data_IF_133732777384
#
_entry.id   IF_133732777384
#
_cell.length_a   1.000
_cell.length_b   1.000
_cell.length_c   1.000
_cell.angle_alpha   90.00
_cell.angle_beta   90.00
_cell.angle_gamma   90.00
#
_symmetry.space_group_name_H-M   'P 1'
#
loop_
_entity.id
_entity.type
_entity.pdbx_description
1 polymer ?
#
# COMPACT_ATOMS: atom_id res chain seq x y z
N UNK A 1 34.21 -12.26 -11.21
CA UNK A 1 33.42 -10.87 -10.91
C UNK A 1 31.95 -11.01 -11.60
N UNK A 2 30.40 -11.23 -11.56
CA UNK A 2 29.64 -10.73 -11.97
C UNK A 2 29.16 -9.79 -12.08
N UNK A 3 29.00 -9.03 -12.84
CA UNK A 3 28.85 -7.84 -12.70
C UNK A 3 27.35 -7.79 -12.97
N UNK A 4 26.81 -7.54 -11.65
CA UNK A 4 25.15 -7.71 -11.36
C UNK A 4 24.83 -6.65 -12.48
N UNK A 5 23.93 -6.97 -13.63
CA UNK A 5 23.31 -6.03 -14.48
C UNK A 5 22.40 -5.24 -13.30
N UNK A 6 22.63 -3.70 -13.47
CA UNK A 6 21.46 -2.52 -12.55
C UNK A 6 20.36 -2.71 -14.00
N UNK A 7 19.60 -2.73 -13.22
CA UNK A 7 18.16 -2.46 -14.28
C UNK A 7 18.07 -0.74 -14.85
N UNK A 8 17.76 -0.67 -15.74
CA UNK A 8 17.74 0.67 -16.27
C UNK A 8 16.25 1.06 -15.37
N UNK A 9 16.35 2.15 -14.70
CA UNK A 9 15.47 3.20 -13.87
C UNK A 9 14.27 3.38 -14.63
N UNK A 10 12.98 3.00 -13.98
CA UNK A 10 11.75 3.55 -14.69
C UNK A 10 11.63 5.27 -14.54
N UNK A 11 11.13 5.67 -15.48
CA UNK A 11 10.98 6.90 -15.45
C UNK A 11 9.45 6.73 -14.91
N UNK A 12 9.15 7.86 -13.81
CA UNK A 12 7.77 8.09 -13.76
C UNK A 12 6.88 9.78 -14.52
N UNK A 13 5.99 8.83 -14.67
CA UNK A 13 4.75 10.21 -15.22
C UNK A 13 4.00 10.34 -14.87
N UNK A 14 3.12 11.49 -14.44
CA UNK A 14 1.99 11.20 -13.59
C UNK A 14 1.41 12.17 -14.29
N UNK A 15 0.24 11.55 -14.51
CA UNK A 15 -0.99 12.50 -14.79
C UNK A 15 -2.07 12.82 -13.05
N UNK A 16 -2.39 14.00 -13.01
CA UNK A 16 -3.37 14.52 -11.78
C UNK A 16 -4.51 14.91 -11.98
N UNK A 17 -5.88 14.55 -11.33
CA UNK A 17 -6.84 15.63 -11.64
C UNK A 17 -6.91 15.95 -9.80
N UNK A 18 -8.28 17.19 -10.05
CA UNK A 18 -8.21 17.65 -8.67
C UNK A 18 -9.81 17.69 -8.68
N UNK A 19 -10.44 17.03 -7.42
CA UNK A 19 -12.26 17.51 -6.90
C UNK A 19 -11.90 17.81 -5.48
N UNK A 20 -13.15 18.98 -5.49
CA UNK A 20 -13.81 18.62 -4.45
C UNK A 20 -14.41 17.66 -3.76
N UNK A 21 -14.06 17.35 -2.52
CA UNK A 21 -14.49 16.25 -1.70
C UNK A 21 -15.55 15.99 -0.79
N UNK A 22 -16.37 16.98 -0.63
CA UNK A 22 -16.94 17.64 0.38
C UNK A 22 -18.39 16.43 0.54
N UNK A 23 -18.82 15.36 -0.24
CA UNK A 23 -19.19 13.78 -0.40
C UNK A 23 -18.47 12.72 -0.28
N UNK A 24 -16.69 12.78 -0.33
CA UNK A 24 -16.37 11.80 -0.28
C UNK A 24 -15.27 11.44 0.44
N UNK A 25 -15.53 10.33 1.67
CA UNK A 25 -14.39 9.97 2.94
C UNK A 25 -13.83 8.96 2.22
N UNK A 26 -12.62 9.23 2.68
CA UNK A 26 -11.61 8.30 2.08
C UNK A 26 -12.02 6.83 3.17
N UNK A 27 -12.40 6.46 3.99
CA UNK A 27 -13.06 5.24 4.24
C UNK A 27 -14.08 4.83 3.53
N UNK A 28 -15.16 5.47 2.64
CA UNK A 28 -15.94 5.54 2.01
C UNK A 28 -15.45 5.03 0.61
N UNK A 29 -14.43 5.64 0.24
CA UNK A 29 -13.68 5.28 -1.07
C UNK A 29 -12.99 4.45 -1.23
N UNK A 30 -12.44 4.05 0.08
CA UNK A 30 -11.71 2.56 0.52
C UNK A 30 -12.28 1.40 0.20
N UNK A 31 -13.56 1.21 0.70
CA UNK A 31 -14.36 0.28 0.90
C UNK A 31 -15.24 -0.16 -0.92
N UNK A 32 -15.28 0.99 -1.47
CA UNK A 32 -15.83 0.72 -2.74
C UNK A 32 -14.56 0.35 -3.68
N UNK A 33 -12.63 0.60 -3.52
CA UNK A 33 -12.11 0.32 -3.91
C UNK A 33 -11.73 -1.01 -3.87
N UNK A 34 -11.49 -1.49 -2.62
CA UNK A 34 -11.47 -3.08 -2.02
C UNK A 34 -12.37 -3.99 -2.89
N UNK A 35 -13.50 -3.55 -3.17
CA UNK A 35 -14.92 -4.73 -3.89
C UNK A 35 -14.30 -4.68 -5.40
N UNK A 36 -13.45 -4.07 -5.54
CA UNK A 36 -12.74 -3.93 -7.54
C UNK A 36 -11.11 -4.37 -7.80
N UNK A 37 -10.52 -3.65 -6.73
CA UNK A 37 -9.28 -4.19 -6.32
C UNK A 37 -8.67 -4.86 -5.75
N UNK A 38 -7.58 -5.26 -5.92
CA UNK A 38 -6.85 -6.38 -5.49
C UNK A 38 -5.66 -5.49 -4.56
N UNK A 39 -5.97 -5.90 -3.20
CA UNK A 39 -4.60 -5.03 -2.15
C UNK A 39 -4.73 -3.70 -1.97
N UNK A 40 -6.06 -3.05 -1.99
CA UNK A 40 -5.68 -1.32 -1.86
C UNK A 40 -5.04 -1.30 -0.77
N UNK A 41 -4.39 -0.03 0.09
CA UNK A 41 -4.20 0.62 0.83
C UNK A 41 -4.48 1.62 1.38
N UNK A 42 -5.08 1.94 2.17
CA UNK A 42 -5.08 3.05 3.42
C UNK A 42 -4.55 3.35 4.32
N UNK A 43 -3.84 4.69 4.48
CA UNK A 43 -3.09 5.57 5.06
C UNK A 43 -3.97 6.59 5.61
N UNK A 44 -4.38 6.53 6.53
CA UNK A 44 -5.12 7.52 7.22
C UNK A 44 -4.43 8.11 8.30
N UNK A 45 -3.98 9.66 8.37
CA UNK A 45 -3.78 10.23 9.34
C UNK A 45 -4.62 11.52 9.16
N UNK A 46 -4.79 11.24 10.61
CA UNK A 46 -5.95 12.72 11.20
C UNK A 46 -4.86 13.51 12.57
N UNK A 47 -4.47 14.44 11.91
CA UNK A 47 -3.41 15.11 12.62
C UNK A 47 -4.05 15.97 13.90
N UNK A 48 -4.19 15.52 15.05
CA UNK A 48 -5.20 16.00 16.49
C UNK A 48 -4.58 17.45 16.20
N UNK A 49 -5.74 18.12 16.46
CA UNK A 49 -5.44 19.71 16.52
C UNK A 49 -4.00 19.97 16.59
N UNK A 50 -3.63 20.92 15.52
CA UNK A 50 -2.57 21.75 15.15
C UNK A 50 -2.58 22.03 13.69
N UNK A 51 -1.87 23.37 13.43
CA UNK A 51 -1.04 23.73 11.91
C UNK A 51 -1.11 22.81 10.97
N UNK A 52 -0.62 21.75 10.64
CA UNK A 52 -0.68 20.88 9.99
C UNK A 52 -1.43 20.09 8.99
N UNK A 53 -1.52 20.48 7.85
CA UNK A 53 -2.49 19.69 6.87
C UNK A 53 -2.53 18.18 7.22
N UNK A 54 -3.77 17.70 7.70
CA UNK A 54 -3.85 15.93 7.68
C UNK A 54 -4.31 15.57 6.15
N UNK A 55 -3.50 14.62 5.90
CA UNK A 55 -3.20 13.74 4.42
C UNK A 55 -4.12 12.25 5.04
N UNK A 56 -5.21 11.68 4.27
CA UNK A 56 -5.32 10.76 3.72
C UNK A 56 -4.92 9.84 2.47
N UNK A 57 -3.87 8.98 2.41
CA UNK A 57 -3.66 8.12 1.18
C UNK A 57 -4.60 6.90 1.11
N UNK A 58 -4.82 7.04 -0.32
CA UNK A 58 -5.55 5.70 -0.85
C UNK A 58 -4.58 5.16 -1.91
N UNK A 59 -3.98 3.63 -2.01
CA UNK A 59 -3.24 3.46 -3.03
C UNK A 59 -3.71 2.08 -3.46
N UNK A 60 -3.63 2.11 -5.12
CA UNK A 60 -4.24 0.97 -5.52
C UNK A 60 -4.04 0.33 -6.95
N UNK A 61 -4.06 -0.65 -6.85
CA UNK A 61 -3.23 -1.36 -8.53
C UNK A 61 -1.65 -1.32 -8.15
N UNK A 62 -0.99 -1.72 -7.67
CA UNK A 62 0.47 -2.14 -7.05
C UNK A 62 1.33 -2.63 -8.32
N UNK A 63 2.08 -1.93 -8.96
CA UNK A 63 2.62 -2.23 -9.88
C UNK A 63 4.36 -2.71 -9.55
N UNK A 64 4.94 -2.34 -8.75
CA UNK A 64 6.30 -2.72 -7.99
C UNK A 64 5.76 -3.44 -6.52
N UNK A 65 6.83 -4.75 -6.18
CA UNK A 65 6.98 -5.27 -4.69
C UNK A 65 8.33 -5.15 -4.54
N UNK A 66 8.92 -4.97 -3.10
CA UNK A 66 9.49 -5.39 -2.61
C UNK A 66 9.32 -6.21 -1.15
N UNK A 67 9.63 -7.38 -1.10
CA UNK A 67 9.02 -8.21 0.07
C UNK A 67 10.68 -8.96 0.76
N UNK A 68 10.24 -8.54 2.18
CA UNK A 68 11.41 -9.88 2.81
C UNK A 68 11.06 -10.52 3.45
N UNK A 69 11.10 -11.73 3.83
CA UNK A 69 10.73 -12.66 4.55
C UNK A 69 11.94 -13.56 5.20
N UNK A 70 12.47 -13.73 6.45
CA UNK A 70 13.47 -14.51 7.08
C UNK A 70 14.41 -14.18 6.44
N UNK A 71 14.95 -14.48 5.32
CA UNK A 71 16.03 -14.14 5.16
C UNK A 71 16.44 -14.07 3.11
N UNK A 72 15.08 -13.93 2.66
CA UNK A 72 14.97 -13.83 1.15
C UNK A 72 14.17 -12.36 1.19
N UNK A 73 14.91 -11.73 -0.23
CA UNK A 73 14.43 -10.18 -0.92
C UNK A 73 13.63 -10.82 -1.72
N UNK A 74 12.23 -10.68 -2.18
CA UNK A 74 11.68 -10.71 -3.51
C UNK A 74 11.47 -9.12 -3.93
N UNK A 75 12.10 -8.86 -5.43
CA UNK A 75 10.75 -7.95 -6.25
C UNK A 75 10.25 -7.84 -6.91
N UNK A 76 9.70 -7.31 -7.83
CA UNK A 76 9.21 -7.07 -8.96
C UNK A 76 9.02 -5.49 -9.21
N UNK A 77 8.74 -5.60 -10.41
CA UNK A 77 8.81 -4.69 -11.32
C UNK A 77 7.78 -3.75 -11.97
N UNK A 78 7.44 -2.74 -12.69
CA UNK A 78 6.50 -2.39 -13.48
C UNK A 78 6.27 -3.03 -14.69
N UNK A 79 7.72 -3.43 -15.06
CA UNK A 79 7.80 -4.47 -16.42
C UNK A 79 7.33 -5.85 -16.35
N UNK A 80 7.05 -6.43 -15.30
CA UNK A 80 6.50 -7.39 -14.73
C UNK A 80 8.12 -8.17 -14.69
N UNK A 81 9.40 -7.99 -14.73
CA UNK A 81 10.34 -8.44 -14.12
C UNK A 81 10.31 -8.93 -12.54
N UNK A 82 11.02 -10.33 -12.45
CA UNK A 82 11.00 -10.23 -10.55
C UNK A 82 12.33 -11.34 -10.25
N UNK A 83 13.14 -10.48 -9.66
CA UNK A 83 14.33 -10.80 -8.73
C UNK A 83 14.19 -11.68 -7.38
N UNK A 84 14.75 -12.34 -6.94
CA UNK A 84 15.14 -13.56 -6.05
C UNK A 84 16.68 -12.76 -5.48
N UNK A 85 16.76 -12.07 -4.04
CA UNK A 85 18.25 -12.57 -4.01
C UNK A 85 17.66 -12.82 -2.18
N UNK A 86 19.10 -13.57 -1.32
CA UNK A 86 19.60 -13.59 -0.20
C UNK A 86 20.14 -12.89 0.20
N UNK A 87 19.66 -12.36 1.67
CA UNK A 87 20.23 -11.35 2.38
C UNK A 87 21.91 -11.88 3.04
N UNK A 88 22.88 -10.86 3.25
CA UNK A 88 24.33 -12.06 3.07
C UNK A 88 24.81 -10.07 3.52
N UNK A 89 25.87 -10.62 4.14
CA UNK A 89 26.88 -9.60 4.63
C UNK A 89 27.83 -8.46 3.38
N UNK A 90 27.55 -8.68 2.27
CA UNK A 90 27.89 -8.38 1.12
C UNK A 90 26.60 -7.22 0.71
N UNK A 91 25.73 -7.51 0.61
CA UNK A 91 24.28 -7.22 0.17
C UNK A 91 23.13 -7.15 1.35
N UNK A 92 23.66 -6.26 2.25
CA UNK A 92 22.59 -6.18 3.63
C UNK A 92 21.01 -5.46 3.14
N UNK A 93 19.80 -5.81 4.02
CA UNK A 93 18.93 -5.68 4.03
C UNK A 93 18.34 -4.20 3.38
N UNK A 94 19.13 -3.07 3.93
CA UNK A 94 19.06 -1.49 3.46
C UNK A 94 19.75 -1.53 2.26
N UNK A 95 20.49 -1.94 2.15
CA UNK A 95 21.21 -2.10 0.65
C UNK A 95 20.09 -1.88 -0.60
N UNK A 96 19.75 -3.41 -0.18
CA UNK A 96 18.63 -3.96 -1.18
C UNK A 96 16.79 -3.10 -1.69
N UNK A 97 16.41 -2.67 -0.34
CA UNK A 97 15.58 -2.12 -0.08
C UNK A 97 15.83 -0.44 -1.21
N UNK A 98 16.94 0.16 -0.57
CA UNK A 98 17.73 1.56 -1.31
C UNK A 98 17.90 1.21 -3.02
N UNK A 99 18.67 0.30 -3.25
CA UNK A 99 18.74 -0.38 -4.96
C UNK A 99 17.21 -0.35 -5.64
N UNK A 100 16.53 -0.73 -4.43
CA UNK A 100 14.99 -1.23 -5.19
C UNK A 100 14.74 0.37 -5.30
N UNK A 101 14.29 1.20 -4.38
CA UNK A 101 13.43 2.44 -4.31
C UNK A 101 14.53 3.48 -5.70
N UNK A 102 15.94 3.33 -5.81
CA UNK A 102 16.38 3.92 -6.98
C UNK A 102 16.03 3.26 -8.13
N UNK A 103 15.33 2.03 -8.44
CA UNK A 103 15.05 1.97 -9.63
C UNK A 103 13.61 2.61 -10.20
N UNK A 104 13.07 3.74 -9.15
CA UNK A 104 12.42 4.80 -10.08
C UNK A 104 12.52 5.99 -10.05
N UNK A 105 12.64 6.88 -11.15
CA UNK A 105 12.78 8.10 -11.21
C UNK A 105 12.13 9.16 -11.20
N UNK A 106 11.39 9.87 -9.58
CA UNK A 106 10.01 10.07 -9.44
C UNK A 106 10.49 11.80 -10.12
N UNK A 107 9.74 12.56 -11.19
CA UNK A 107 10.09 13.96 -10.67
C UNK A 107 9.67 14.80 -9.65
N UNK A 108 10.30 15.99 -9.60
CA UNK A 108 10.14 16.88 -8.52
C UNK A 108 9.09 17.41 -8.52
N UNK A 109 7.63 17.35 -7.89
CA UNK A 109 6.46 18.22 -7.92
C UNK A 109 6.32 19.16 -6.58
N UNK A 110 5.27 19.77 -7.24
CA UNK A 110 5.24 21.28 -6.35
C UNK A 110 3.65 21.05 -5.29
N UNK A 111 3.71 20.08 -4.89
CA UNK A 111 2.31 19.65 -4.04
C UNK A 111 2.90 19.42 -2.61
N UNK A 112 2.40 20.38 -1.47
CA UNK A 112 2.80 19.96 -0.19
C UNK A 112 2.26 18.75 0.23
N UNK A 113 2.91 17.81 -0.50
CA UNK A 113 2.17 16.52 0.13
C UNK A 113 3.02 15.48 -1.08
N UNK A 114 2.90 13.51 -0.38
CA UNK A 114 3.79 13.32 -1.59
C UNK A 114 2.49 12.71 -2.37
N UNK A 115 3.46 12.82 -3.42
CA UNK A 115 2.62 12.66 -4.37
C UNK A 115 2.54 11.07 -4.87
N UNK A 116 3.99 10.05 -4.74
CA UNK A 116 4.18 8.68 -4.89
C UNK A 116 5.00 8.14 -3.81
N UNK A 117 5.23 6.94 -3.87
CA UNK A 117 6.22 6.76 -2.86
C UNK A 117 6.20 5.17 -2.83
N UNK A 118 7.09 4.48 -1.63
CA UNK A 118 7.24 3.13 -0.99
C UNK A 118 6.08 2.66 -0.09
N UNK A 119 4.90 2.13 0.10
CA UNK A 119 3.97 2.30 0.77
C UNK A 119 3.45 0.52 1.27
N UNK A 120 3.57 0.25 2.55
CA UNK A 120 3.44 -0.93 3.08
C UNK A 120 3.95 -0.81 4.58
N UNK A 121 4.52 -2.50 4.98
CA UNK A 121 4.85 -2.46 6.60
C UNK A 121 6.22 -3.22 6.67
N UNK A 122 6.44 -2.58 7.45
CA UNK A 122 8.03 -3.69 8.44
C UNK A 122 7.39 -4.19 10.09
N UNK A 123 7.40 -5.50 9.80
CA UNK A 123 7.57 -5.77 10.94
C UNK A 123 8.47 -5.60 12.37
N UNK A 124 8.44 -5.56 13.88
CA UNK A 124 9.29 -5.59 14.79
C UNK A 124 10.30 -6.57 14.48
N UNK A 125 10.30 -7.66 13.99
CA UNK A 125 11.29 -8.72 14.23
C UNK A 125 12.55 -8.12 13.15
N UNK A 126 12.24 -7.40 11.99
CA UNK A 126 12.90 -6.81 10.67
C UNK A 126 14.24 -5.89 11.67
N UNK A 127 13.31 -5.25 12.17
CA UNK A 127 14.41 -3.98 13.14
C UNK A 127 15.53 -4.93 13.88
N UNK A 128 15.40 -5.71 14.86
CA UNK A 128 15.83 -6.70 15.18
C UNK A 128 17.55 -7.27 14.89
N UNK A 129 16.97 -7.97 13.18
CA UNK A 129 17.92 -8.71 12.87
C UNK A 129 18.70 -7.88 11.92
N UNK A 130 18.43 -6.55 11.65
CA UNK A 130 19.04 -5.60 11.21
C UNK A 130 20.24 -4.76 11.74
N UNK A 131 20.32 -5.09 13.20
CA UNK A 131 21.06 -4.69 14.17
C UNK A 131 22.46 -5.78 14.82
N UNK A 132 21.85 -7.00 14.38
CA UNK A 132 22.47 -8.26 15.44
C UNK A 132 22.74 -9.06 14.04
N UNK A 133 24.21 -9.23 13.31
CA UNK A 133 24.43 -10.89 12.92
C UNK A 133 23.84 -11.89 13.63
N UNK A 134 23.15 -12.89 13.52
CA UNK A 134 22.61 -14.41 14.65
C UNK A 134 21.35 -14.50 14.46
N UNK A 135 20.80 -15.83 14.74
CA UNK A 135 20.59 -16.53 14.07
C UNK A 135 19.38 -16.60 13.48
N UNK A 136 19.29 -18.30 12.75
CA UNK A 136 17.98 -18.75 12.12
C UNK A 136 16.60 -18.59 12.52
N UNK A 137 16.14 -17.61 11.84
CA UNK A 137 14.53 -17.34 11.63
C UNK A 137 13.61 -18.14 12.08
N UNK A 138 13.46 -17.49 13.35
CA UNK A 138 12.09 -18.42 13.93
C UNK A 138 10.85 -18.65 12.77
N UNK A 139 10.10 -19.43 12.42
CA UNK A 139 9.32 -19.32 11.05
C UNK A 139 8.13 -18.27 11.77
N UNK A 140 7.34 -17.43 11.18
CA UNK A 140 6.25 -16.69 11.92
C UNK A 140 5.23 -17.83 11.99
N UNK A 141 4.30 -17.45 12.72
CA UNK A 141 2.81 -18.27 12.85
C UNK A 141 1.95 -17.62 12.19
N UNK A 142 1.97 -16.38 11.83
CA UNK A 142 1.42 -15.48 10.75
C UNK A 142 2.11 -15.46 9.54
N UNK A 143 1.50 -15.88 8.42
CA UNK A 143 1.51 -15.83 6.88
C UNK A 143 1.29 -14.39 6.55
N UNK A 144 2.23 -13.44 6.84
CA UNK A 144 2.36 -12.19 6.47
C UNK A 144 4.20 -11.75 6.55
N UNK A 145 4.59 -11.09 5.58
CA UNK A 145 5.80 -10.80 5.02
C UNK A 145 6.57 -10.12 6.41
N UNK A 146 7.59 -10.20 6.76
CA UNK A 146 8.40 -9.62 7.29
C UNK A 146 8.83 -8.12 7.60
N UNK A 147 8.65 -7.68 6.14
CA UNK A 147 8.57 -6.50 5.34
C UNK A 147 7.86 -6.62 3.79
N UNK A 148 7.11 -5.20 3.81
CA UNK A 148 6.62 -5.81 2.53
C UNK A 148 6.31 -3.91 2.01
N UNK A 149 6.71 -3.60 0.95
CA UNK A 149 6.61 -2.38 0.09
C UNK A 149 6.22 -2.48 -1.10
N UNK A 150 5.64 -1.47 -1.58
CA UNK A 150 4.69 -1.79 -2.87
C UNK A 150 5.08 -0.11 -3.36
N UNK A 151 4.76 -0.28 -4.73
CA UNK A 151 4.53 0.91 -5.39
C UNK A 151 3.14 1.01 -6.37
N UNK A 152 2.63 2.17 -6.34
CA UNK A 152 1.38 2.10 -6.85
C UNK A 152 0.97 2.67 -8.37
N UNK A 153 0.23 2.37 -9.50
CA UNK A 153 -0.16 3.01 -10.22
C UNK A 153 -1.15 4.35 -9.80
N UNK A 154 -2.30 3.96 -8.73
CA UNK A 154 -3.35 5.19 -8.58
C UNK A 154 -2.73 5.48 -7.15
N UNK A 155 -2.45 6.48 -6.83
CA UNK A 155 -2.60 7.14 -5.62
C UNK A 155 -3.17 8.09 -4.92
N UNK A 156 -4.42 8.27 -4.29
CA UNK A 156 -5.20 9.43 -3.96
C UNK A 156 -4.99 10.03 -2.83
N UNK A 157 -4.87 11.57 -2.59
CA UNK A 157 -4.66 11.97 -1.72
C UNK A 157 -5.64 13.05 -1.11
N UNK A 158 -6.09 12.91 0.03
CA UNK A 158 -7.53 13.43 0.76
C UNK A 158 -7.03 14.58 1.26
N UNK A 159 -6.81 15.91 1.32
CA UNK A 159 -7.03 17.03 2.19
C UNK A 159 -7.68 17.66 3.10
N UNK A 160 -7.78 16.96 4.24
CA UNK A 160 -8.77 16.79 5.21
C UNK A 160 -9.57 18.51 5.41
N UNK A 161 -8.93 19.51 5.53
CA UNK A 161 -8.65 21.01 6.13
C UNK A 161 -9.40 21.12 4.72
N UNK A 162 -8.85 21.20 3.27
CA UNK A 162 -9.65 21.76 2.11
C UNK A 162 -10.39 21.36 1.76
N UNK A 163 -11.12 19.67 1.92
CA UNK A 163 -11.95 18.97 1.56
C UNK A 163 -11.57 19.00 -0.11
N UNK A 164 -10.24 18.61 -0.31
CA UNK A 164 -10.06 18.38 -1.80
C UNK A 164 -9.46 16.86 -1.70
N UNK A 165 -10.05 15.93 -2.84
CA UNK A 165 -9.05 14.85 -3.07
C UNK A 165 -8.18 15.17 -4.52
N UNK A 166 -6.76 14.97 -4.50
CA UNK A 166 -6.14 14.83 -5.79
C UNK A 166 -5.77 13.47 -5.96
N UNK A 167 -5.93 13.19 -7.25
CA UNK A 167 -5.53 12.33 -8.20
C UNK A 167 -5.03 11.56 -8.66
N UNK A 168 -3.79 10.64 -8.32
CA UNK A 168 -2.49 10.59 -9.55
C UNK A 168 -2.76 9.10 -10.23
N UNK A 169 -2.37 9.47 -11.29
CA UNK A 169 -1.98 8.12 -12.10
C UNK A 169 -0.77 8.03 -12.65
N UNK A 170 0.28 7.44 -12.24
CA UNK A 170 1.45 7.15 -12.54
C UNK A 170 1.79 6.10 -13.72
N UNK A 171 2.46 6.34 -14.54
CA UNK A 171 3.29 5.31 -15.37
C UNK A 171 4.55 5.36 -15.15
N UNK A 172 4.75 4.30 -15.32
CA UNK A 172 6.19 3.87 -15.39
C UNK A 172 6.83 3.21 -16.22
N UNK A 173 7.85 3.53 -16.78
CA UNK A 173 8.79 3.58 -18.02
C UNK A 173 9.78 3.24 -18.44
N UNK A 174 10.61 2.54 -18.78
CA UNK A 174 12.18 2.65 -19.31
C UNK A 174 12.66 3.26 -20.18
N UNK A 175 11.65 3.45 -21.14
CA UNK A 175 11.44 4.69 -22.72
C UNK A 175 11.09 5.85 -21.83
N UNK A 176 11.87 6.96 -21.65
CA UNK A 176 11.19 8.33 -21.05
C UNK A 176 10.40 9.03 -21.84
N UNK A 177 10.45 8.49 -23.48
CA UNK A 177 9.42 9.38 -24.20
C UNK A 177 8.13 8.58 -24.21
N UNK A 178 7.84 7.34 -23.25
CA UNK A 178 6.87 6.63 -23.67
C UNK A 178 5.29 7.71 -22.84
N UNK A 179 4.38 7.51 -24.18
CA UNK A 179 2.98 8.29 -23.56
C UNK A 179 2.48 7.38 -22.37
N UNK A 180 2.37 8.41 -21.94
CA UNK A 180 1.49 8.00 -20.17
C UNK A 180 -0.06 7.62 -20.45
N UNK A 181 -0.36 6.48 -19.44
CA UNK A 181 -2.00 6.04 -19.80
C UNK A 181 -2.65 7.35 -18.96
N UNK A 182 -3.76 7.44 -19.32
CA UNK A 182 -4.87 8.55 -18.84
C UNK A 182 -6.55 8.05 -18.59
N UNK A 183 -6.28 7.30 -17.28
CA UNK A 183 -7.79 6.87 -17.17
C UNK A 183 -8.40 7.40 -15.79
N UNK A 184 -8.00 8.47 -15.76
CA UNK A 184 -8.58 9.48 -14.28
C UNK A 184 -9.64 9.85 -14.81
N UNK A 185 -10.02 10.09 -15.47
CA UNK A 185 -11.44 10.87 -16.07
C UNK A 185 -12.56 9.88 -15.72
N UNK A 186 -12.00 8.73 -16.36
CA UNK A 186 -13.00 7.32 -16.06
C UNK A 186 -13.20 7.35 -14.32
N UNK A 187 -12.01 7.06 -13.63
CA UNK A 187 -12.13 7.07 -12.26
C UNK A 187 -12.99 8.29 -11.75
N UNK A 188 -12.81 9.46 -12.15
CA UNK A 188 -13.35 10.78 -11.48
C UNK A 188 -14.87 10.58 -11.51
N UNK A 189 -15.57 10.05 -13.04
CA UNK A 189 -16.83 9.73 -13.22
C UNK A 189 -16.85 8.80 -12.40
N UNK A 190 -16.22 7.53 -12.18
CA UNK A 190 -17.16 6.61 -11.03
C UNK A 190 -17.12 6.87 -9.92
N UNK A 191 -16.10 7.84 -9.41
CA UNK A 191 -16.14 8.51 -7.79
C UNK A 191 -17.56 9.50 -7.46
N UNK A 192 -18.12 9.86 -8.72
CA UNK A 192 -19.08 10.87 -8.75
C UNK A 192 -20.48 10.33 -8.39
N UNK A 193 -20.32 8.88 -9.80
CA UNK A 193 -21.68 8.65 -10.21
C UNK A 193 -22.03 7.61 -9.41
N UNK A 194 -22.70 7.22 -8.21
CA UNK A 194 -22.88 6.49 -7.38
C UNK A 194 -24.11 6.27 -6.34
N UNK A 195 -24.60 5.28 -6.96
CA UNK A 195 -25.78 4.54 -5.54
C UNK A 195 -24.57 4.36 -4.47
N UNK A 196 -25.10 4.37 -3.52
CA UNK A 196 -24.63 3.71 -2.01
C UNK A 196 -24.33 2.18 -1.69
N UNK A 197 -23.23 2.26 -1.54
CA UNK A 197 -23.00 0.91 -1.11
C UNK A 197 -23.66 0.47 0.06
N UNK A 198 -24.32 -0.33 0.19
CA UNK A 198 -25.21 -1.23 1.63
C UNK A 198 -24.52 -2.02 2.41
N UNK A 199 -23.87 -2.04 3.24
CA UNK A 199 -23.15 -2.88 4.02
C UNK A 199 -23.84 -3.75 5.17
N UNK A 200 -24.92 -4.69 5.32
CA UNK A 200 -25.47 -5.17 5.99
C UNK A 200 -25.03 -5.47 7.51
N UNK A 201 -25.13 -4.95 8.60
CA UNK A 201 -24.87 -5.57 10.06
C UNK A 201 -25.96 -6.18 10.62
N UNK A 202 -25.75 -6.67 11.37
CA UNK A 202 -26.80 -7.30 12.03
C UNK A 202 -26.37 -7.50 13.54
N UNK A 203 -27.05 -7.12 14.76
CA UNK A 203 -26.69 -7.45 16.40
C UNK A 203 -26.70 -8.73 16.60
N UNK A 204 -25.92 -8.89 16.65
CA UNK A 204 -26.01 -10.36 17.95
C UNK A 204 -25.77 -9.98 19.11
N UNK A 205 -27.13 -10.08 19.55
CA UNK A 205 -27.49 -9.55 21.07
C UNK A 205 -27.38 -10.88 21.89
N UNK A 206 -25.70 -10.85 22.46
CA UNK A 206 -25.40 -11.61 23.35
C UNK A 206 -23.93 -11.09 24.00
N UNK A 207 -24.17 -10.74 25.07
CA UNK A 207 -22.63 -9.91 25.63
C UNK A 207 -22.13 -8.57 24.91
N UNK A 208 -21.32 -7.74 26.06
CA UNK A 208 -20.73 -6.20 25.31
C UNK A 208 -18.86 -7.05 25.12
N UNK A 209 -19.11 -7.19 23.62
CA UNK A 209 -17.42 -6.74 22.75
C UNK A 209 -17.68 -7.25 21.14
N UNK A 210 -17.53 -5.80 20.99
CA UNK A 210 -16.76 -5.61 19.01
C UNK A 210 -17.81 -5.69 17.96
N UNK A 211 -17.84 -4.94 17.21
CA UNK A 211 -18.21 -4.72 16.23
C UNK A 211 -18.15 -5.55 15.01
N UNK A 212 -18.51 -6.59 14.30
CA UNK A 212 -18.05 -7.31 13.64
C UNK A 212 -19.09 -7.17 12.06
N UNK A 213 -18.07 -6.55 11.27
CA UNK A 213 -18.56 -6.02 9.59
C UNK A 213 -18.26 -7.73 8.86
N UNK A 214 -19.30 -8.18 9.04
CA UNK A 214 -19.55 -9.68 7.95
C UNK A 214 -19.47 -9.11 6.83
N UNK A 215 -17.95 -9.99 5.74
CA UNK A 215 -18.08 -9.77 4.58
C UNK A 215 -18.97 -10.78 3.69
N UNK A 216 -19.49 -10.78 2.90
CA UNK A 216 -20.14 -11.73 1.82
C UNK A 216 -19.29 -12.51 1.52
N UNK A 217 -19.26 -13.97 2.36
CA UNK A 217 -18.73 -14.88 1.58
C UNK A 217 -17.47 -15.93 1.77
N UNK A 218 -17.63 -16.51 2.67
CA UNK A 218 -17.33 -17.90 2.76
C UNK A 218 -17.75 -18.38 4.40
N UNK A 219 -18.71 -19.59 3.65
CA UNK A 219 -19.15 -20.69 5.33
C UNK A 219 -18.22 -21.66 5.46
N UNK A 220 -17.48 -21.29 6.59
CA UNK A 220 -16.69 -22.51 7.56
C UNK A 220 -17.34 -23.01 8.32
N UNK A 221 -17.97 -24.08 8.38
CA UNK A 221 -18.64 -24.74 9.72
C UNK A 221 -17.38 -25.26 10.94
N UNK A 222 -17.95 -25.02 12.43
CA UNK A 222 -17.81 -25.90 13.30
C UNK A 222 -16.71 -25.63 14.47
N UNK A 223 -17.43 -25.24 15.57
CA UNK A 223 -17.11 -25.39 17.12
C UNK A 223 -15.77 -25.04 17.93
N UNK A 224 -15.45 -24.67 18.59
CA UNK A 224 -16.24 -24.23 19.90
C UNK A 224 -15.11 -23.37 20.89
N UNK A 225 -15.77 -22.71 22.08
CA UNK A 225 -15.66 -21.88 22.68
C UNK A 225 -13.99 -22.12 23.77
N UNK A 226 -12.78 -21.17 24.12
CA UNK A 226 -12.21 -21.03 24.87
C UNK A 226 -12.49 -19.99 25.35
N UNK A 227 -13.05 -19.80 26.59
CA UNK A 227 -13.33 -18.68 27.33
C UNK A 227 -11.66 -18.03 28.29
N UNK A 228 -11.76 -16.85 27.70
CA UNK A 228 -10.56 -15.84 28.50
C UNK A 228 -10.29 -15.91 30.07
N UNK A 229 -9.56 -16.45 30.49
CA UNK A 229 -8.76 -16.24 31.73
C UNK A 229 -8.41 -14.50 31.91
N UNK A 230 -9.05 -14.19 33.35
CA UNK A 230 -8.30 -12.43 34.03
C UNK A 230 -7.71 -12.59 34.31
N UNK A 231 -6.36 -11.41 34.38
CA UNK A 231 -5.85 -10.41 34.98
C UNK A 231 -4.13 -10.84 34.82
#
# INVERSE_FOLDING_TARGET
>A
MEVLSQLAPFTVRSQHRYLRADTLTPTGVFLRLRDRFANPVLLENKAPYGDGAAYSYLCFEPVARFEFDGSVVKTSYPDGSTRQKTVSRKAPLPDQLDRFRTCFEVPVTQFPFQTTGLFGHTSNGVTQQSEAILPESVPSQIDVAEMMYQVFRHVLVFHHQKKSLHLFEHSYSENPNAEPSDTLDTLVYWLKNQATPTYPFETTATDLTTLVVAGAGHRVAGRSPIYPARW
#
